data_IF_605801018474
#
_entry.id   IF_605801018474
#
_cell.length_a   1.000
_cell.length_b   1.000
_cell.length_c   1.000
_cell.angle_alpha   90.00
_cell.angle_beta   90.00
_cell.angle_gamma   90.00
#
_symmetry.space_group_name_H-M   'P 1'
#
loop_
_entity.id
_entity.type
_entity.pdbx_description
1 polymer ?
#
# COMPACT_ATOMS: atom_id res chain seq x y z
N UNK A 1 12.74 8.14 0.28
CA UNK A 1 12.90 6.98 0.59
C UNK A 1 12.17 6.93 -1.21
N UNK A 2 13.20 6.51 -2.29
CA UNK A 2 12.61 5.96 -3.22
C UNK A 2 12.78 4.34 -3.23
N UNK A 3 12.31 3.44 -3.74
CA UNK A 3 12.62 2.18 -4.14
C UNK A 3 12.55 1.79 -5.63
N UNK A 4 13.01 1.05 -6.02
CA UNK A 4 13.20 0.64 -7.23
C UNK A 4 12.65 -0.58 -7.58
N UNK A 5 11.94 -1.22 -7.87
CA UNK A 5 11.49 -2.37 -7.67
C UNK A 5 11.00 -3.52 -8.95
N UNK A 6 11.79 -4.34 -9.28
CA UNK A 6 11.39 -4.96 -10.77
C UNK A 6 11.15 -6.64 -10.76
N UNK A 7 10.39 -6.99 -10.81
CA UNK A 7 9.87 -8.69 -10.40
C UNK A 7 10.93 -9.23 -11.41
N UNK A 8 11.54 -8.95 -12.77
CA UNK A 8 11.70 -9.43 -13.24
C UNK A 8 13.54 -9.08 -13.38
N UNK A 9 13.58 -8.70 -12.72
CA UNK A 9 15.11 -7.95 -12.24
C UNK A 9 15.68 -6.61 -13.20
N UNK A 10 17.10 -6.27 -12.62
CA UNK A 10 17.01 -4.23 -13.11
C UNK A 10 18.64 -5.56 -14.16
N UNK A 11 18.89 -5.40 -15.24
CA UNK A 11 20.07 -5.62 -15.95
C UNK A 11 20.98 -4.93 -15.69
N UNK A 12 22.20 -4.68 -16.15
CA UNK A 12 23.60 -4.45 -16.10
C UNK A 12 23.37 -2.88 -16.53
N UNK A 13 22.68 -2.41 -17.65
CA UNK A 13 22.34 -1.13 -18.04
C UNK A 13 21.13 -0.26 -17.35
N UNK A 14 20.01 -1.06 -16.60
CA UNK A 14 19.15 -0.50 -15.58
C UNK A 14 19.85 -0.18 -14.21
N UNK A 15 20.94 -1.22 -14.02
CA UNK A 15 21.63 -0.94 -13.12
C UNK A 15 22.58 0.42 -12.69
N UNK A 16 23.25 0.42 -13.58
CA UNK A 16 24.32 1.70 -14.07
C UNK A 16 23.13 3.19 -13.82
N UNK A 17 22.20 2.84 -15.13
CA UNK A 17 21.30 4.32 -14.95
C UNK A 17 20.89 4.55 -13.58
N UNK A 18 20.53 4.02 -12.87
CA UNK A 18 20.11 3.79 -11.30
C UNK A 18 21.42 4.45 -10.79
N UNK A 19 22.33 3.71 -10.54
CA UNK A 19 23.52 4.02 -10.23
C UNK A 19 24.44 5.46 -10.20
N UNK A 20 23.90 6.07 -11.85
CA UNK A 20 24.42 6.90 -12.66
C UNK A 20 23.47 8.65 -12.45
N UNK A 21 22.64 8.16 -11.97
CA UNK A 21 21.20 9.29 -11.34
C UNK A 21 21.11 10.10 -10.06
N UNK A 22 22.10 11.30 -10.23
CA UNK A 22 22.43 12.05 -8.66
C UNK A 22 21.46 13.02 -8.67
N UNK A 23 20.60 13.41 -9.62
CA UNK A 23 19.83 14.59 -9.01
C UNK A 23 18.18 14.04 -9.64
N UNK A 24 16.90 14.36 -9.38
CA UNK A 24 15.89 14.76 -9.71
C UNK A 24 15.05 15.92 -9.47
N UNK A 25 13.74 16.53 -10.30
CA UNK A 25 13.55 17.61 -10.06
C UNK A 25 11.87 17.63 -9.35
N UNK A 26 11.88 18.45 -8.37
CA UNK A 26 10.57 18.54 -7.74
C UNK A 26 9.50 19.71 -8.57
N UNK A 27 8.66 19.61 -8.93
CA UNK A 27 7.10 20.84 -9.36
C UNK A 27 7.63 21.97 -7.94
N UNK A 28 7.74 23.26 -8.73
CA UNK A 28 7.91 24.33 -7.72
C UNK A 28 9.30 24.37 -6.69
N UNK A 29 10.29 23.46 -6.51
CA UNK A 29 11.38 23.21 -6.42
C UNK A 29 12.05 24.65 -7.05
N UNK A 30 12.90 25.50 -6.23
CA UNK A 30 14.14 26.22 -6.78
C UNK A 30 15.32 25.60 -7.08
N UNK A 31 15.73 24.56 -6.53
CA UNK A 31 16.87 24.02 -6.42
C UNK A 31 16.64 22.10 -7.45
N UNK A 32 17.09 21.29 -7.53
CA UNK A 32 17.57 20.21 -7.62
C UNK A 32 17.53 19.07 -6.54
N UNK A 33 16.92 18.18 -6.37
CA UNK A 33 16.50 17.50 -5.24
C UNK A 33 17.99 16.37 -5.70
N UNK A 34 18.88 16.24 -4.50
CA UNK A 34 20.25 15.39 -4.96
C UNK A 34 19.84 14.30 -4.24
N UNK A 35 20.37 13.13 -5.51
CA UNK A 35 19.89 11.42 -4.62
C UNK A 35 21.36 11.19 -4.42
N UNK A 36 20.97 10.38 -3.41
CA UNK A 36 22.25 9.50 -3.31
C UNK A 36 21.35 8.00 -3.03
N UNK A 37 22.03 7.11 -3.81
CA UNK A 37 22.07 5.62 -3.49
C UNK A 37 22.41 4.81 -2.33
N UNK A 38 21.07 4.41 -1.60
CA UNK A 38 21.06 4.44 -0.06
C UNK A 38 21.92 2.50 -0.46
N UNK A 39 21.17 1.92 -1.54
CA UNK A 39 22.06 0.30 -1.59
C UNK A 39 20.98 -0.20 -2.57
N UNK A 40 22.00 -1.51 -2.99
CA UNK A 40 21.33 -2.30 -4.45
C UNK A 40 21.69 -3.71 -3.68
N UNK A 41 20.35 -4.53 -4.26
CA UNK A 41 20.49 -5.83 -3.98
C UNK A 41 19.47 -6.67 -4.76
N UNK A 42 19.27 -8.29 -4.30
CA UNK A 42 17.81 -8.87 -3.86
C UNK A 42 17.28 -8.05 -2.94
N UNK A 43 16.21 -8.90 -2.50
CA UNK A 43 15.38 -8.36 -1.63
C UNK A 43 15.81 -9.05 -0.31
N UNK A 44 16.63 -10.38 -0.18
CA UNK A 44 17.09 -10.70 1.03
C UNK A 44 18.31 -10.04 1.54
N UNK A 45 19.28 -9.65 0.37
CA UNK A 45 20.02 -7.97 0.45
C UNK A 45 19.58 -7.37 1.38
N UNK A 46 18.09 -6.36 0.80
CA UNK A 46 17.85 -5.43 1.41
C UNK A 46 17.17 -5.78 2.65
N UNK A 47 16.75 -6.88 2.61
CA UNK A 47 15.70 -7.25 4.16
C UNK A 47 17.06 -7.27 5.22
N UNK A 48 18.07 -8.18 5.12
CA UNK A 48 19.36 -8.42 6.22
C UNK A 48 19.66 -7.04 6.12
N UNK A 49 20.30 -5.74 5.29
CA UNK A 49 21.04 -4.64 5.63
C UNK A 49 20.18 -3.83 6.32
N UNK A 50 18.97 -3.95 6.21
CA UNK A 50 17.34 -3.18 6.35
C UNK A 50 17.71 -2.92 8.57
N UNK A 51 17.84 -2.14 9.16
CA UNK A 51 17.51 -2.01 10.59
C UNK A 51 15.73 -2.66 10.39
N UNK A 52 15.58 -3.27 11.49
CA UNK A 52 14.21 -3.87 11.40
C UNK A 52 13.02 -2.45 11.57
N UNK A 53 11.76 -2.14 10.97
CA UNK A 53 10.81 -1.90 11.22
C UNK A 53 11.11 -0.62 10.37
N UNK A 54 11.87 -0.31 9.50
CA UNK A 54 11.93 0.69 8.22
C UNK A 54 11.07 0.80 8.06
N UNK A 55 10.98 1.80 7.01
CA UNK A 55 9.67 1.76 5.71
C UNK A 55 10.28 0.70 4.89
N UNK A 56 11.38 0.60 4.39
CA UNK A 56 11.85 -0.20 3.55
C UNK A 56 11.63 -1.43 4.19
N UNK A 57 11.85 -2.05 5.13
CA UNK A 57 11.60 -3.09 6.14
C UNK A 57 10.22 -3.52 6.18
N UNK A 58 9.07 -1.82 6.44
CA UNK A 58 7.41 -2.34 6.43
C UNK A 58 7.26 -2.86 4.81
N UNK A 59 7.74 -2.43 3.69
CA UNK A 59 7.37 -2.30 2.44
C UNK A 59 7.64 -3.52 1.85
N UNK A 60 8.45 -4.54 2.61
CA UNK A 60 9.33 -5.85 1.66
C UNK A 60 9.01 -6.91 2.26
N UNK A 61 9.21 -6.93 3.66
CA UNK A 61 9.04 -7.93 4.38
C UNK A 61 7.62 -8.92 4.57
N UNK A 62 8.05 -10.24 4.63
CA UNK A 62 6.74 -11.09 4.63
C UNK A 62 6.12 -10.74 5.55
N UNK A 63 4.50 -10.64 5.68
CA UNK A 63 3.42 -10.47 6.70
C UNK A 63 2.05 -10.74 5.95
N UNK A 64 1.33 -11.14 6.87
CA UNK A 64 0.18 -11.42 6.65
C UNK A 64 -1.03 -10.67 6.47
N UNK A 65 -0.86 -9.05 6.70
CA UNK A 65 -1.39 -8.18 7.07
C UNK A 65 -0.67 -6.71 6.48
N UNK A 66 -1.36 -6.11 5.36
CA UNK A 66 -1.03 -5.08 4.61
C UNK A 66 -1.59 -4.19 4.89
N UNK A 67 -1.14 -2.52 5.26
CA UNK A 67 -2.03 -1.49 5.26
C UNK A 67 -1.77 -0.85 4.14
N UNK A 68 -2.56 0.34 3.44
CA UNK A 68 -2.12 1.27 2.15
C UNK A 68 -1.55 2.51 3.14
N UNK A 69 -0.23 2.35 2.30
CA UNK A 69 0.86 3.66 2.78
C UNK A 69 0.19 4.94 1.92
N UNK A 70 -0.18 4.22 0.68
CA UNK A 70 -0.71 5.57 -0.19
C UNK A 70 -2.51 5.11 -0.30
N UNK A 71 -3.59 5.87 -1.10
CA UNK A 71 -4.37 5.78 -0.90
C UNK A 71 -4.62 4.48 -2.24
N UNK A 72 -5.29 3.26 -2.46
CA UNK A 72 -5.78 2.56 -3.69
C UNK A 72 -6.43 3.10 -4.43
N UNK A 73 -6.57 3.39 -5.63
CA UNK A 73 -7.37 3.80 -6.52
C UNK A 73 -7.70 2.79 -7.66
N UNK A 74 -9.13 2.53 -7.68
CA UNK A 74 -9.17 1.47 -8.27
C UNK A 74 -8.99 1.99 -10.36
N UNK A 75 -8.37 0.83 -10.57
CA UNK A 75 -7.93 0.97 -12.10
C UNK A 75 -9.28 0.79 -12.65
N UNK A 76 -10.27 0.58 -12.70
CA UNK A 76 -11.88 0.41 -13.31
C UNK A 76 -12.99 0.58 -12.61
N UNK A 77 -13.94 1.40 -13.09
CA UNK A 77 -15.11 1.79 -12.73
C UNK A 77 -15.80 0.62 -11.66
N UNK A 78 -15.89 1.20 -10.36
CA UNK A 78 -16.57 0.56 -9.02
C UNK A 78 -17.68 -0.05 -9.49
N UNK A 79 -18.25 -0.89 -9.30
CA UNK A 79 -19.33 -1.66 -8.81
C UNK A 79 -19.51 -2.34 -7.72
N UNK A 80 -21.29 -2.21 -7.37
CA UNK A 80 -21.06 -2.71 -6.37
C UNK A 80 -21.12 -4.19 -5.73
N UNK A 81 -21.14 -5.36 -6.94
CA UNK A 81 -20.35 -6.65 -6.73
C UNK A 81 -19.58 -7.19 -7.99
N UNK A 82 -19.19 -8.50 -7.83
CA UNK A 82 -18.46 -8.89 -9.27
C UNK A 82 -17.08 -8.33 -8.93
N UNK A 83 -16.29 -8.60 -9.85
CA UNK A 83 -15.13 -8.78 -10.55
C UNK A 83 -14.34 -7.18 -10.52
N UNK A 84 -15.30 -5.97 -10.53
CA UNK A 84 -15.43 -4.98 -11.03
C UNK A 84 -15.60 -4.07 -9.17
N UNK A 85 -15.89 -4.83 -8.04
CA UNK A 85 -16.40 -4.24 -6.63
C UNK A 85 -14.65 -4.18 -6.43
N UNK A 86 -15.14 -2.90 -5.43
CA UNK A 86 -13.25 -2.89 -4.87
C UNK A 86 -13.01 -3.57 -4.12
N UNK A 87 -13.69 -4.94 -3.92
CA UNK A 87 -12.97 -6.47 -3.40
C UNK A 87 -12.27 -7.17 -4.66
N UNK A 88 -13.25 -7.32 -5.48
CA UNK A 88 -13.14 -8.02 -6.72
C UNK A 88 -11.85 -7.49 -7.52
N UNK A 89 -11.67 -5.92 -7.46
CA UNK A 89 -10.34 -5.43 -8.05
C UNK A 89 -9.21 -5.48 -7.33
N UNK A 90 -9.40 -5.91 -6.36
CA UNK A 90 -7.88 -5.62 -5.31
C UNK A 90 -7.60 -7.77 -5.96
N UNK A 91 -9.00 -8.40 -5.62
CA UNK A 91 -8.10 -9.70 -6.02
C UNK A 91 -7.54 -9.66 -7.30
N UNK A 92 -8.26 -8.92 -8.46
CA UNK A 92 -7.94 -9.43 -9.97
C UNK A 92 -6.77 -8.83 -9.70
N UNK A 93 -6.34 -7.67 -9.10
CA UNK A 93 -4.44 -7.27 -9.12
C UNK A 93 -3.53 -8.02 -8.83
N UNK A 94 -4.20 -8.66 -7.47
CA UNK A 94 -2.70 -9.26 -6.75
C UNK A 94 -2.63 -10.83 -7.85
N UNK A 95 -3.84 -11.23 -8.63
CA UNK A 95 -3.80 -12.31 -9.55
C UNK A 95 -3.21 -12.24 -10.74
N UNK A 96 -3.10 -10.97 -11.44
CA UNK A 96 -2.39 -10.36 -12.64
C UNK A 96 -0.59 -10.23 -11.93
N UNK A 97 -0.83 -10.29 -10.74
CA UNK A 97 0.79 -9.91 -10.12
C UNK A 97 1.28 -11.45 -9.29
N UNK A 98 0.35 -12.65 -9.47
CA UNK A 98 0.95 -14.25 -9.63
C UNK A 98 1.01 -14.16 -7.73
N UNK A 99 0.17 -12.80 -7.25
CA UNK A 99 0.60 -12.94 -5.44
C UNK A 99 -1.18 -13.77 -5.38
N UNK A 100 -0.47 -14.29 -4.11
CA UNK A 100 -1.28 -15.05 -3.08
C UNK A 100 -3.59 -14.00 -3.08
N UNK A 101 -4.42 -14.94 -3.28
CA UNK A 101 -5.33 -14.18 -2.84
C UNK A 101 -5.70 -13.52 -1.12
N UNK A 102 -6.07 -12.22 -0.82
CA UNK A 102 -6.38 -12.02 0.51
C UNK A 102 -7.22 -13.21 0.85
N UNK A 103 -7.46 -13.59 2.10
CA UNK A 103 -8.22 -13.89 2.88
C UNK A 103 -9.92 -12.87 3.37
N UNK A 104 -9.48 -11.89 3.51
CA UNK A 104 -10.02 -10.27 3.71
C UNK A 104 -9.32 -9.28 2.71
N UNK A 105 -10.37 -8.56 2.24
CA UNK A 105 -9.84 -7.07 2.14
C UNK A 105 -10.98 -5.90 3.11
N UNK A 106 -10.44 -4.62 3.82
CA UNK A 106 -11.46 -4.01 4.63
C UNK A 106 -10.71 -3.16 4.34
N UNK A 107 -11.95 -1.81 3.93
CA UNK A 107 -11.86 -0.64 3.30
C UNK A 107 -12.13 0.18 5.02
N UNK A 108 -10.68 1.02 5.02
CA UNK A 108 -10.84 1.83 6.58
C UNK A 108 -11.71 3.26 6.11
N UNK A 109 -12.65 3.20 7.15
CA UNK A 109 -13.45 4.95 7.11
C UNK A 109 -12.53 6.09 7.30
N UNK A 110 -12.20 7.02 6.57
CA UNK A 110 -11.86 8.22 6.88
C UNK A 110 -12.38 9.18 8.51
N UNK A 111 -13.69 8.84 8.56
CA UNK A 111 -14.39 9.23 9.40
C UNK A 111 -13.85 8.81 11.10
N UNK A 112 -13.83 7.53 10.86
CA UNK A 112 -13.03 6.60 12.05
C UNK A 112 -12.02 5.91 12.49
N UNK A 113 -10.89 6.39 11.42
CA UNK A 113 -10.28 5.56 11.30
C UNK A 113 -8.75 6.49 10.82
N UNK A 114 -7.73 7.38 11.80
CA UNK A 114 -6.56 7.93 12.01
C UNK A 114 -6.25 7.62 10.65
N UNK A 115 -5.46 6.32 10.14
CA UNK A 115 -4.75 5.88 8.74
C UNK A 115 -5.38 6.54 7.69
N UNK A 116 -6.70 6.06 7.31
CA UNK A 116 -7.73 6.59 6.36
C UNK A 116 -7.72 8.58 6.36
N UNK A 117 -7.97 9.13 7.41
CA UNK A 117 -7.91 10.30 7.34
C UNK A 117 -6.93 10.81 7.08
N UNK A 118 -5.26 10.76 7.38
CA UNK A 118 -4.13 11.15 7.09
C UNK A 118 -3.92 11.26 5.59
N UNK A 119 -4.30 10.01 4.68
CA UNK A 119 -4.41 9.64 3.42
C UNK A 119 -5.03 10.76 2.49
N UNK A 120 -6.41 11.04 3.13
CA UNK A 120 -7.30 11.91 2.32
C UNK A 120 -7.08 12.24 1.11
N UNK A 121 -6.22 13.60 1.44
CA UNK A 121 -5.45 14.89 0.76
C UNK A 121 -4.18 14.33 -0.47
N UNK A 122 -4.36 12.46 -0.51
CA UNK A 122 -3.36 12.53 -1.49
C UNK A 122 -3.33 12.55 -2.79
N UNK A 123 -2.87 13.49 -3.97
CA UNK A 123 -2.66 13.41 -4.75
C UNK A 123 -3.07 12.14 -5.81
N UNK A 124 -4.50 12.24 -6.45
CA UNK A 124 -4.77 11.05 -7.05
C UNK A 124 -5.18 11.06 -8.81
N UNK A 125 -4.97 12.33 -9.00
CA UNK A 125 -4.66 12.83 -10.36
C UNK A 125 -3.21 12.90 -11.07
N UNK A 126 -2.97 12.93 -12.25
CA UNK A 126 -1.89 13.70 -13.00
C UNK A 126 -2.17 14.64 -13.25
N UNK A 127 -1.52 15.74 -13.47
CA UNK A 127 -2.05 17.22 -14.21
C UNK A 127 -1.63 16.79 -15.91
N UNK A 128 -1.41 15.82 -16.29
CA UNK A 128 -1.46 15.47 -18.10
C UNK A 128 -1.68 14.13 -18.30
N UNK A 129 -2.62 13.75 -18.94
CA UNK A 129 -2.95 12.40 -19.26
C UNK A 129 -4.39 11.77 -18.44
N UNK A 130 -4.54 10.66 -19.15
CA UNK A 130 -6.20 10.14 -18.53
C UNK A 130 -5.86 9.98 -16.70
N UNK A 131 -7.01 10.55 -16.06
CA UNK A 131 -7.44 10.44 -15.24
C UNK A 131 -7.85 9.19 -14.72
N UNK A 132 -8.08 8.88 -13.50
CA UNK A 132 -8.32 7.46 -12.88
C UNK A 132 -10.39 7.70 -13.14
N UNK A 133 -10.47 6.11 -13.91
CA UNK A 133 -11.85 5.70 -14.38
C UNK A 133 -12.85 6.45 -13.02
N UNK A 134 -12.09 5.98 -11.37
CA UNK A 134 -13.06 6.98 -10.60
C UNK A 134 -11.63 7.63 -9.94
N UNK A 135 -12.38 9.09 -9.57
CA UNK A 135 -11.46 9.51 -8.64
C UNK A 135 -11.48 10.11 -7.34
N UNK A 136 -11.30 8.47 -6.93
CA UNK A 136 -11.33 8.10 -5.53
C UNK A 136 -10.62 7.18 -5.00
N UNK A 137 -9.51 7.67 -3.57
CA UNK A 137 -9.14 6.82 -2.92
C UNK A 137 -9.37 5.96 -1.74
N UNK A 138 -9.01 4.68 -1.48
CA UNK A 138 -9.33 3.43 -0.58
C UNK A 138 -7.74 3.84 0.26
N UNK A 139 -8.39 3.51 1.45
CA UNK A 139 -7.27 3.21 2.77
C UNK A 139 -7.81 1.48 2.70
N UNK A 140 -7.16 0.45 2.36
CA UNK A 140 -7.42 -0.99 2.84
C UNK A 140 -6.48 -1.34 3.61
N UNK A 141 -6.75 -2.46 4.63
CA UNK A 141 -6.28 -3.60 4.89
C UNK A 141 -6.41 -4.58 4.28
N UNK A 142 -5.68 -5.87 3.30
CA UNK A 142 -5.13 -6.94 3.48
C UNK A 142 -4.60 -7.43 4.43
N UNK A 143 -5.84 -9.14 4.46
CA UNK A 143 -5.62 -10.22 5.18
C UNK A 143 -4.88 -11.26 4.53
N UNK A 144 -3.62 -12.26 4.56
CA UNK A 144 -3.47 -13.27 3.62
C UNK A 144 -3.52 -14.18 5.17
N UNK A 145 -3.77 -15.58 3.99
CA UNK A 145 -3.77 -16.70 4.94
C UNK A 145 -2.05 -17.25 5.43
N UNK A 146 -1.35 -17.26 4.67
CA UNK A 146 0.02 -17.06 4.57
C UNK A 146 0.48 -15.45 4.16
N UNK A 147 2.02 -15.55 4.57
CA UNK A 147 2.44 -14.42 4.86
C UNK A 147 3.14 -13.98 3.36
N UNK A 148 2.88 -12.84 3.05
CA UNK A 148 3.18 -12.50 1.33
C UNK A 148 4.44 -11.13 1.54
N UNK A 149 5.32 -11.70 1.05
CA UNK A 149 6.63 -10.86 0.95
C UNK A 149 6.02 -10.04 -0.13
N UNK A 150 6.62 -8.30 0.59
CA UNK A 150 6.34 -7.27 -0.66
C UNK A 150 7.69 -7.14 -1.50
N UNK A 151 7.58 -5.93 -2.41
CA UNK A 151 6.10 -5.13 -2.41
C UNK A 151 4.79 -5.16 -2.81
N UNK A 152 4.39 -4.42 -2.37
CA UNK A 152 2.34 -4.97 -2.28
C UNK A 152 2.45 -3.04 -3.28
N UNK A 153 2.42 -3.42 -4.29
CA UNK A 153 1.56 -2.04 -5.06
C UNK A 153 0.50 -2.49 -6.31
N UNK A 154 -0.46 -2.18 -5.92
CA UNK A 154 -2.18 -2.31 -6.65
C UNK A 154 -2.73 -1.21 -6.57
N UNK A 155 -3.44 -1.10 -7.80
CA UNK A 155 -4.70 0.21 -8.76
C UNK A 155 -3.61 1.03 -8.70
N UNK A 156 -4.48 1.88 -9.89
CA UNK A 156 -4.23 3.39 -10.47
C UNK A 156 -2.86 3.88 -10.06
N UNK A 157 -1.89 4.21 -11.09
CA UNK A 157 -0.79 5.09 -10.92
C UNK A 157 0.52 4.29 -9.63
N UNK A 158 0.04 3.05 -9.23
CA UNK A 158 1.07 2.28 -8.36
C UNK A 158 2.62 2.28 -8.63
N UNK A 159 2.80 2.64 -10.11
CA UNK A 159 4.32 2.31 -10.31
C UNK A 159 4.65 3.84 -10.00
N UNK A 160 3.38 4.94 -9.58
CA UNK A 160 3.95 6.26 -9.49
C UNK A 160 3.60 6.43 -7.97
N UNK A 161 3.83 5.65 -6.97
CA UNK A 161 3.55 5.83 -6.20
C UNK A 161 2.28 6.08 -5.18
N UNK A 162 1.18 5.51 -5.46
CA UNK A 162 -0.27 4.83 -5.26
C UNK A 162 -0.14 4.11 -4.89
N UNK A 163 -1.38 3.44 -4.20
CA UNK A 163 -1.69 2.01 -3.52
C UNK A 163 -0.41 0.93 -2.76
N UNK A 164 0.25 2.25 -2.55
CA UNK A 164 1.71 1.58 -1.75
C UNK A 164 1.12 0.74 -1.14
N UNK A 165 1.68 -0.44 0.15
CA UNK A 165 1.32 -1.07 1.31
C UNK A 165 2.28 -1.29 1.93
N UNK A 166 2.00 -1.21 3.15
CA UNK A 166 3.20 -1.37 4.61
C UNK A 166 2.62 -2.44 5.13
N UNK A 167 3.50 -3.24 6.08
CA UNK A 167 2.92 -3.91 7.17
C UNK A 167 3.12 -2.79 8.44
N UNK A 168 2.28 -3.17 9.58
CA UNK A 168 2.90 -2.10 10.46
C UNK A 168 4.43 -3.08 11.34
N UNK A 169 5.02 -2.30 12.06
CA UNK A 169 5.76 -2.79 12.90
C UNK A 169 5.15 -3.31 14.26
N UNK A 170 6.25 -4.48 14.48
CA UNK A 170 5.72 -6.04 15.50
C UNK A 170 4.92 -4.38 17.07
N UNK A 171 5.13 -3.53 17.21
CA UNK A 171 4.42 -3.15 18.20
C UNK A 171 3.03 -2.41 18.10
N UNK A 172 2.47 -2.25 16.97
CA UNK A 172 1.53 -1.83 16.48
C UNK A 172 0.46 -2.50 16.32
N UNK A 173 0.93 -3.64 16.38
CA UNK A 173 -0.43 -4.80 15.86
C UNK A 173 -0.59 -5.09 17.25
N UNK A 174 0.34 -4.95 18.53
CA UNK A 174 -0.62 -5.11 19.66
C UNK A 174 -1.75 -4.39 20.45
N UNK A 175 -1.45 -3.03 20.08
CA UNK A 175 -2.60 -1.74 20.45
C UNK A 175 -3.71 -1.40 19.02
N UNK A 176 -3.72 -2.27 18.26
CA UNK A 176 -4.69 -2.41 17.26
C UNK A 176 -5.58 -4.02 17.20
N UNK A 177 -4.60 -4.92 17.86
CA UNK A 177 -5.60 -5.72 18.28
C UNK A 177 -6.55 -5.51 19.75
N UNK A 178 -5.48 -5.07 20.57
CA UNK A 178 -6.38 -4.44 21.80
C UNK A 178 -7.37 -3.47 21.53
N UNK A 179 -7.46 -2.23 20.92
CA UNK A 179 -8.36 -1.60 19.85
C UNK A 179 -9.68 -2.04 19.24
N UNK A 180 -9.48 -3.21 19.00
CA UNK A 180 -10.40 -4.04 18.17
C UNK A 180 -11.43 -5.11 19.18
N UNK A 181 -10.38 -5.64 19.99
CA UNK A 181 -11.21 -6.16 21.49
C UNK A 181 -12.05 -5.12 22.34
N UNK A 182 -11.34 -3.82 22.22
CA UNK A 182 -12.10 -3.10 23.18
C UNK A 182 -13.38 -2.71 22.23
N UNK A 183 -13.13 -2.14 21.13
CA UNK A 183 -14.63 -1.74 20.46
C UNK A 183 -15.40 -2.85 20.18
N UNK A 184 -15.14 -4.35 19.85
CA UNK A 184 -16.00 -4.94 20.39
C UNK A 184 -16.68 -5.84 21.23
N UNK A 185 -16.12 -5.27 21.96
CA UNK A 185 -16.55 -5.39 23.62
C UNK A 185 -17.94 -4.26 23.84
N UNK A 186 -17.74 -3.34 23.10
CA UNK A 186 -18.84 -1.87 23.40
C UNK A 186 -20.35 -2.03 22.97
N UNK A 187 -20.52 -3.31 21.83
CA UNK A 187 -21.19 -3.34 21.73
C UNK A 187 -23.02 -3.49 23.07
N UNK A 188 -23.94 -2.23 23.01
CA UNK A 188 -24.78 -2.35 23.99
C UNK A 188 -25.43 -3.58 23.72
N UNK A 189 -26.65 -4.30 24.63
CA UNK A 189 -27.43 -5.45 24.17
C UNK A 189 -28.58 -4.89 23.88
N UNK A 190 -28.89 -5.49 22.54
CA UNK A 190 -30.22 -5.29 22.09
C UNK A 190 -31.25 -5.29 22.92
N UNK A 191 -31.75 -4.30 22.49
CA UNK A 191 -33.52 -3.65 23.17
C UNK A 191 -34.40 -4.62 22.38
N UNK A 192 -35.22 -5.34 23.30
CA UNK A 192 -36.20 -6.18 22.78
C UNK A 192 -37.27 -5.36 22.84
N UNK A 193 -38.01 -4.82 21.81
CA UNK A 193 -39.00 -4.24 21.85
C UNK A 193 -40.25 -5.28 22.06
N UNK A 194 -41.55 -4.78 22.82
CA UNK A 194 -42.59 -5.65 23.35
C UNK A 194 -43.62 -5.29 22.36
N UNK A 195 -44.64 -5.99 22.19
CA UNK A 195 -45.80 -6.46 21.47
C UNK A 195 -46.50 -5.30 21.33
#
# INVERSE_FOLDING_TARGET
HVLIWAPMGLDDLARAAVRATRRTYTKGGVEPLRLALAGAGNLQDVLSASAAENSLWRATAPSRIWISATPFVPPRHLKKRGTNSLEGQVRAELRSRGLPEPTRVVWLDPRTDDTARALRHHVRTRQTGPAPACDIGFVLRLEFECAVAGPLCLGYASHFGLGRFEHAAAGVEAKSAEARLSAAAALPPATASPS
#
